data_IF_302145642999
#
_entry.id   IF_302145642999
#
_cell.length_a   1.000
_cell.length_b   1.000
_cell.length_c   1.000
_cell.angle_alpha   90.00
_cell.angle_beta   90.00
_cell.angle_gamma   90.00
#
_symmetry.space_group_name_H-M   'P 1'
#
loop_
_entity.id
_entity.type
_entity.pdbx_description
1 polymer ?
#
# COMPACT_ATOMS: atom_id res chain seq x y z
N UNK A 1 -20.38 16.21 28.30
CA UNK A 1 -21.50 15.25 27.55
C UNK A 1 -20.86 13.92 27.75
N UNK A 2 -19.94 13.50 26.86
CA UNK A 2 -19.25 12.41 27.13
C UNK A 2 -18.93 11.53 28.28
N UNK A 3 -18.36 12.51 29.71
CA UNK A 3 -18.25 11.63 30.64
C UNK A 3 -19.43 11.03 31.46
N UNK A 4 -20.92 11.39 30.71
CA UNK A 4 -22.42 10.31 30.94
C UNK A 4 -22.54 9.41 30.89
N UNK A 5 -21.28 9.02 29.60
CA UNK A 5 -21.71 7.40 29.79
C UNK A 5 -20.37 6.55 30.65
N UNK A 6 -21.27 5.31 30.84
CA UNK A 6 -20.35 4.24 31.55
C UNK A 6 -19.39 4.20 30.57
N UNK A 7 -17.96 3.37 31.53
CA UNK A 7 -16.54 3.47 30.50
C UNK A 7 -16.71 2.44 29.11
N UNK A 8 -17.86 1.23 29.65
CA UNK A 8 -18.28 0.18 28.70
C UNK A 8 -18.13 1.22 27.26
N UNK A 9 -19.34 1.92 27.03
CA UNK A 9 -20.01 2.71 25.74
C UNK A 9 -18.93 3.52 25.45
N UNK A 10 -17.64 4.33 26.31
CA UNK A 10 -16.98 5.53 25.89
C UNK A 10 -15.72 4.63 25.32
N UNK A 11 -15.46 3.07 25.93
CA UNK A 11 -14.40 2.53 25.39
C UNK A 11 -15.17 1.74 23.81
N UNK A 12 -16.33 1.62 23.33
CA UNK A 12 -16.60 1.49 22.50
C UNK A 12 -16.77 2.45 21.47
N UNK A 13 -16.96 3.75 21.72
CA UNK A 13 -17.43 4.68 20.95
C UNK A 13 -15.55 4.88 20.78
N UNK A 14 -14.34 5.03 21.55
CA UNK A 14 -13.03 5.15 21.04
C UNK A 14 -12.56 4.23 19.76
N UNK A 15 -13.10 3.06 19.93
CA UNK A 15 -12.79 1.69 19.37
C UNK A 15 -13.26 2.44 18.40
N UNK A 16 -14.38 2.20 17.49
CA UNK A 16 -15.13 2.83 16.45
C UNK A 16 -14.70 4.39 16.08
N UNK A 17 -14.03 5.25 16.61
CA UNK A 17 -13.46 6.58 16.43
C UNK A 17 -11.93 6.23 16.10
N UNK A 18 -11.08 5.17 15.27
CA UNK A 18 -10.07 4.63 15.37
C UNK A 18 -10.08 4.40 13.75
N UNK A 19 -9.10 5.23 12.92
CA UNK A 19 -9.11 5.11 11.38
C UNK A 19 -9.19 3.81 11.14
N UNK A 20 -10.15 3.70 10.11
CA UNK A 20 -9.93 2.17 9.00
C UNK A 20 -8.39 2.20 8.40
N UNK A 21 -8.75 1.21 7.57
CA UNK A 21 -7.04 1.06 6.66
C UNK A 21 -6.93 2.37 6.21
N UNK A 22 -5.57 2.91 6.27
CA UNK A 22 -4.49 4.23 5.82
C UNK A 22 -3.60 3.55 4.68
N UNK A 23 -3.31 4.53 3.98
CA UNK A 23 -2.29 4.29 3.39
C UNK A 23 -0.81 4.68 3.97
N UNK A 24 0.26 4.53 3.95
CA UNK A 24 1.55 4.62 4.86
C UNK A 24 2.45 4.99 3.37
N UNK A 25 3.07 5.80 3.10
CA UNK A 25 3.54 6.09 1.96
C UNK A 25 4.85 6.20 2.14
N UNK A 26 6.29 5.26 2.79
CA UNK A 26 7.32 5.61 2.17
C UNK A 26 7.74 6.35 1.32
N UNK A 27 8.63 7.42 1.57
CA UNK A 27 9.33 8.56 0.11
C UNK A 27 10.76 8.43 0.23
N UNK A 28 11.52 8.80 -0.75
CA UNK A 28 12.77 9.05 -1.09
C UNK A 28 13.01 10.00 -0.65
N UNK A 29 13.79 9.75 0.42
CA UNK A 29 14.38 11.40 1.08
C UNK A 29 15.28 11.94 -0.49
N UNK A 30 14.31 13.05 -0.64
CA UNK A 30 14.99 13.87 -2.12
C UNK A 30 16.05 14.97 -1.11
N UNK A 31 17.05 14.85 -1.33
CA UNK A 31 17.75 16.54 -0.66
C UNK A 31 17.50 17.82 -1.81
N UNK A 32 16.69 18.45 -0.94
CA UNK A 32 16.46 19.23 -2.06
C UNK A 32 17.57 20.73 -2.40
N UNK A 33 18.43 20.29 -2.27
CA UNK A 33 19.77 21.77 -2.15
C UNK A 33 20.69 21.19 -2.51
N UNK A 34 21.59 19.44 -2.53
CA UNK A 34 22.67 19.49 -2.27
C UNK A 34 23.57 19.56 -0.93
N UNK A 35 22.91 20.07 -0.06
CA UNK A 35 23.47 20.00 1.10
C UNK A 35 23.02 19.27 1.97
N UNK A 36 24.45 18.61 2.29
CA UNK A 36 25.13 16.73 3.26
C UNK A 36 24.51 17.19 3.77
N UNK A 37 22.91 17.05 4.56
CA UNK A 37 22.44 16.88 6.15
C UNK A 37 23.14 15.46 6.81
N UNK A 38 23.89 15.46 7.74
CA UNK A 38 24.57 15.02 8.14
C UNK A 38 24.20 13.76 8.73
N UNK A 39 22.55 13.99 8.89
CA UNK A 39 21.84 12.98 9.94
C UNK A 39 20.73 12.66 9.47
N UNK A 40 21.33 11.81 8.04
CA UNK A 40 20.13 11.05 7.11
C UNK A 40 20.55 9.83 8.24
N UNK A 41 19.74 9.07 9.11
CA UNK A 41 19.95 7.63 9.29
C UNK A 41 19.09 7.07 8.48
N UNK A 42 19.65 6.64 6.69
CA UNK A 42 18.92 5.87 6.18
C UNK A 42 18.45 4.85 6.86
N UNK A 43 18.73 4.49 7.49
CA UNK A 43 18.82 2.64 8.13
C UNK A 43 16.84 2.59 8.56
N UNK A 44 16.15 3.98 8.73
CA UNK A 44 15.17 4.04 8.82
C UNK A 44 14.02 4.81 7.78
N UNK A 45 12.69 4.47 7.77
CA UNK A 45 11.78 4.65 6.55
C UNK A 45 11.35 6.19 6.95
N UNK A 46 11.68 6.63 5.84
CA UNK A 46 11.36 8.34 5.55
C UNK A 46 9.44 8.22 5.47
N UNK A 47 8.45 8.88 5.86
CA UNK A 47 7.53 9.10 5.53
C UNK A 47 7.11 10.73 5.15
N UNK A 48 7.09 11.41 3.93
CA UNK A 48 6.28 12.83 3.84
C UNK A 48 5.07 13.27 4.28
N UNK A 49 5.30 14.29 5.27
CA UNK A 49 4.00 14.60 5.48
C UNK A 49 2.83 14.95 4.45
N UNK A 50 2.95 15.37 3.32
CA UNK A 50 1.82 15.74 2.50
C UNK A 50 1.37 14.58 2.03
N UNK A 51 2.26 13.45 2.15
CA UNK A 51 1.15 12.09 1.72
C UNK A 51 0.40 10.85 2.38
N UNK A 52 1.08 11.67 3.76
CA UNK A 52 0.90 10.47 4.80
C UNK A 52 -0.47 10.93 5.62
N UNK A 53 -1.09 9.70 5.43
CA UNK A 53 -2.86 9.58 6.56
C UNK A 53 -2.23 10.20 7.90
N UNK A 54 -3.01 11.26 8.41
CA UNK A 54 -2.81 11.66 9.81
C UNK A 54 -2.79 10.45 10.95
N UNK A 55 -1.84 10.62 11.91
CA UNK A 55 -2.21 9.61 13.12
C UNK A 55 -3.65 9.36 13.79
N UNK A 56 -3.87 8.52 14.38
CA UNK A 56 -5.57 8.76 14.78
C UNK A 56 -5.54 9.45 15.86
N UNK A 57 -6.75 10.19 15.91
CA UNK A 57 -7.07 11.14 16.65
C UNK A 57 -6.94 11.00 17.73
N UNK A 58 -7.30 9.69 18.22
CA UNK A 58 -7.94 9.17 19.70
C UNK A 58 -6.32 9.14 20.28
N UNK A 59 -5.13 9.42 19.53
CA UNK A 59 -4.02 9.36 20.45
C UNK A 59 -3.78 10.76 21.50
N UNK A 60 -4.34 11.81 20.90
CA UNK A 60 -3.98 13.12 21.20
C UNK A 60 -5.25 13.66 22.19
N UNK A 61 -6.86 13.03 22.01
CA UNK A 61 -7.50 13.65 22.41
C UNK A 61 -7.83 13.61 24.17
N UNK A 62 -7.55 12.38 24.72
CA UNK A 62 -7.62 12.16 26.44
C UNK A 62 -6.85 10.89 26.57
N UNK A 63 -7.09 10.65 27.67
CA UNK A 63 -5.94 9.58 28.60
C UNK A 63 -6.68 8.09 28.06
N UNK A 64 -8.02 7.89 27.90
CA UNK A 64 -8.65 6.99 28.06
C UNK A 64 -8.93 6.83 26.10
N UNK A 65 -8.72 7.41 25.56
CA UNK A 65 -8.98 7.10 23.86
C UNK A 65 -7.57 6.86 23.45
N UNK A 66 -6.39 7.44 24.03
CA UNK A 66 -5.09 7.08 23.91
C UNK A 66 -4.93 5.66 24.32
N UNK A 67 -4.97 5.05 25.52
CA UNK A 67 -5.00 3.94 25.92
C UNK A 67 -5.57 2.78 24.95
N UNK A 68 -6.54 3.42 24.08
CA UNK A 68 -7.64 2.59 23.27
C UNK A 68 -6.62 2.33 22.07
N UNK A 69 -6.60 3.30 21.64
CA UNK A 69 -5.73 3.53 20.37
C UNK A 69 -4.66 3.05 20.43
N UNK A 70 -3.14 3.15 21.47
CA UNK A 70 -2.78 2.16 21.74
C UNK A 70 -2.54 0.57 21.93
N UNK A 71 -3.71 -0.08 22.05
CA UNK A 71 -3.82 -1.46 21.83
C UNK A 71 -3.91 -2.11 20.28
N UNK A 72 -3.94 -1.12 19.25
CA UNK A 72 -4.10 -1.53 17.90
C UNK A 72 -2.84 -0.84 17.06
N UNK A 73 -2.54 0.46 17.43
CA UNK A 73 -1.66 1.42 16.84
C UNK A 73 -0.39 2.02 17.74
N UNK A 74 0.72 1.09 16.86
CA UNK A 74 1.96 1.29 17.93
C UNK A 74 3.15 2.57 16.68
N UNK A 75 4.22 2.81 17.46
CA UNK A 75 5.31 3.47 17.19
C UNK A 75 5.96 2.12 15.88
N UNK A 76 6.26 2.81 15.02
CA UNK A 76 7.06 1.81 13.64
C UNK A 76 7.84 2.14 12.69
N UNK A 77 8.27 1.60 12.15
CA UNK A 77 9.89 1.93 10.83
C UNK A 77 10.43 2.80 11.44
N UNK A 78 11.45 2.31 12.85
CA UNK A 78 11.82 3.00 13.75
C UNK A 78 11.88 4.91 13.77
N UNK A 79 10.69 5.28 12.80
CA UNK A 79 10.66 6.66 13.37
C UNK A 79 9.70 7.12 14.59
N UNK A 80 9.98 8.29 14.40
CA UNK A 80 9.10 9.17 16.11
C UNK A 80 7.92 9.67 16.39
N UNK A 81 7.11 9.54 14.98
CA UNK A 81 5.81 10.26 14.96
C UNK A 81 4.84 9.43 14.11
N UNK A 82 5.13 8.15 12.96
CA UNK A 82 4.69 7.46 12.74
C UNK A 82 3.49 5.92 13.40
N UNK A 83 2.70 5.96 13.83
CA UNK A 83 1.77 5.11 14.42
C UNK A 83 0.41 4.29 13.60
N UNK A 84 1.30 3.29 12.94
CA UNK A 84 0.31 2.01 12.41
C UNK A 84 0.06 0.69 13.34
N UNK A 85 -0.97 0.64 12.57
CA UNK A 85 -1.85 -1.05 12.51
C UNK A 85 -1.34 -2.00 11.35
N UNK A 86 -0.25 -2.66 11.39
CA UNK A 86 0.56 -3.24 10.75
C UNK A 86 -0.71 -4.36 9.78
N UNK A 87 -1.91 -4.72 10.60
CA UNK A 87 -2.40 -5.56 10.04
C UNK A 87 -3.46 -5.18 8.91
N UNK A 88 -3.99 -3.90 9.23
CA UNK A 88 -5.33 -3.12 8.42
C UNK A 88 -4.30 -2.04 7.58
N UNK A 89 -3.71 -1.57 8.14
CA UNK A 89 -2.50 -0.43 7.34
C UNK A 89 -1.61 -0.89 6.40
N UNK A 90 -1.76 -0.31 5.29
CA UNK A 90 -1.55 -0.46 3.49
C UNK A 90 0.24 0.10 3.46
N UNK A 91 1.07 -0.24 3.10
CA UNK A 91 2.29 0.34 2.93
C UNK A 91 2.51 0.23 1.41
N UNK A 92 2.29 1.53 0.84
CA UNK A 92 2.04 2.21 -0.39
C UNK A 92 3.33 2.41 -1.04
N UNK A 93 4.21 1.78 -1.66
CA UNK A 93 4.94 2.29 -2.92
C UNK A 93 4.76 2.60 -3.55
N UNK A 94 4.77 3.68 -4.01
CA UNK A 94 4.38 4.56 -5.41
C UNK A 94 4.02 6.19 -5.74
N UNK A 95 4.07 6.83 -5.07
CA UNK A 95 3.83 8.14 -5.00
C UNK A 95 5.45 8.70 -5.79
N UNK A 96 6.85 7.54 -5.70
CA UNK A 96 7.91 7.70 -5.81
C UNK A 96 8.59 6.95 -6.62
N UNK A 97 9.70 7.49 -7.45
CA UNK A 97 10.35 6.24 -8.42
C UNK A 97 11.02 5.13 -7.69
N UNK A 98 10.99 4.98 -5.96
CA UNK A 98 11.22 3.48 -5.99
C UNK A 98 10.89 2.37 -6.70
N UNK A 99 11.76 2.38 -7.82
CA UNK A 99 11.41 1.21 -8.92
C UNK A 99 11.86 -0.10 -8.66
N UNK A 100 13.04 0.20 -7.27
CA UNK A 100 13.05 -1.12 -7.08
C UNK A 100 13.13 -1.69 -5.76
N UNK A 101 12.44 -2.75 -5.21
CA UNK A 101 11.93 -2.81 -3.61
C UNK A 101 13.95 -4.01 -3.51
N UNK A 102 14.66 -4.31 -4.55
CA UNK A 102 15.88 -4.40 -4.37
C UNK A 102 17.06 -3.50 -3.33
N UNK A 103 16.72 -2.35 -4.07
CA UNK A 103 17.67 -0.99 -3.11
C UNK A 103 16.75 -0.66 -2.09
N UNK A 104 15.41 -1.43 -1.38
CA UNK A 104 14.84 -0.84 -0.72
C UNK A 104 15.57 -1.42 0.57
N UNK A 105 16.08 -2.37 0.83
CA UNK A 105 15.84 -3.69 1.68
C UNK A 105 17.89 -3.21 1.96
N UNK A 106 18.27 -3.47 0.52
CA UNK A 106 20.03 -3.43 0.92
C UNK A 106 20.45 -2.32 -0.27
N UNK A 107 21.28 -1.44 0.25
CA UNK A 107 21.76 -0.89 -0.42
C UNK A 107 23.11 -0.39 -0.66
N UNK A 108 23.79 0.02 -1.43
CA UNK A 108 25.61 0.02 -1.44
C UNK A 108 25.62 1.63 -1.65
N UNK A 109 26.50 2.09 -0.36
CA UNK A 109 26.69 3.56 -0.39
C UNK A 109 28.13 3.82 -1.30
N UNK A 110 27.65 3.93 -2.24
CA UNK A 110 29.26 4.21 -3.17
C UNK A 110 30.03 5.72 -2.11
N UNK A 111 31.20 5.59 -1.39
CA UNK A 111 31.93 6.57 -0.57
C UNK A 111 33.12 6.85 -2.16
N UNK A 112 32.58 8.28 -2.79
CA UNK A 112 34.18 8.68 -3.85
C UNK A 112 35.12 8.62 -2.77
N UNK A 113 36.03 7.77 -3.46
CA UNK A 113 37.45 7.71 -2.39
C UNK A 113 38.32 8.96 -2.77
N UNK A 114 38.67 9.60 -1.26
CA UNK A 114 40.11 10.42 -1.17
C UNK A 114 40.94 10.14 -2.33
N UNK A 115 41.98 11.41 -2.09
CA UNK A 115 42.77 11.26 -3.03
C UNK A 115 44.07 9.73 -3.57
N UNK A 116 43.78 9.06 -4.71
CA UNK A 116 43.58 7.63 -4.84
C UNK A 116 42.47 6.94 -5.68
N UNK A 117 41.65 7.30 -6.05
CA UNK A 117 40.41 6.49 -6.59
C UNK A 117 39.80 5.58 -6.13
N UNK A 118 39.91 4.80 -5.00
CA UNK A 118 39.12 3.54 -4.52
C UNK A 118 37.95 3.99 -4.28
N UNK A 119 36.95 3.38 -4.94
CA UNK A 119 35.44 3.25 -4.25
C UNK A 119 35.65 2.60 -3.43
N UNK A 120 35.03 2.62 -1.70
CA UNK A 120 34.58 1.69 -0.64
C UNK A 120 33.32 1.77 -0.72
N UNK A 121 32.72 0.27 -0.95
CA UNK A 121 31.29 -0.07 -1.37
C UNK A 121 31.19 -0.18 0.19
N UNK A 122 29.81 0.35 0.90
CA UNK A 122 29.58 0.07 2.31
C UNK A 122 27.93 -0.45 1.89
N UNK A 123 28.00 -1.82 2.27
CA UNK A 123 26.78 -2.49 2.03
C UNK A 123 25.89 -1.73 3.29
N UNK A 124 24.90 -1.26 3.62
CA UNK A 124 23.62 -0.81 4.21
C UNK A 124 22.90 -1.55 4.34
N UNK A 125 21.99 -1.96 5.68
CA UNK A 125 21.12 -2.79 6.32
C UNK A 125 19.79 -1.79 6.89
N UNK A 126 18.80 -2.05 6.92
CA UNK A 126 17.85 -1.75 8.09
C UNK A 126 18.04 -1.61 8.92
N UNK A 127 17.58 -0.97 10.20
CA UNK A 127 17.68 -1.36 10.92
C UNK A 127 16.67 -2.35 11.69
N UNK A 128 16.99 -2.76 12.59
CA UNK A 128 16.30 -4.31 12.80
C UNK A 128 14.88 -3.97 13.35
N UNK A 129 14.54 -3.53 14.35
CA UNK A 129 13.40 -2.86 14.33
C UNK A 129 12.51 -2.74 12.80
N UNK A 130 12.95 -2.12 11.83
CA UNK A 130 12.54 -1.83 10.87
C UNK A 130 12.11 -3.05 10.08
N UNK A 131 13.43 -3.99 10.27
CA UNK A 131 13.13 -5.09 9.42
C UNK A 131 12.21 -5.91 9.81
N UNK A 132 12.06 -6.18 11.70
CA UNK A 132 10.97 -6.90 12.62
C UNK A 132 9.62 -5.92 11.71
N UNK A 133 9.47 -4.74 11.48
CA UNK A 133 8.01 -4.44 11.21
C UNK A 133 7.54 -4.35 9.78
N UNK A 134 9.01 -4.49 9.19
CA UNK A 134 8.38 -5.10 7.19
C UNK A 134 8.07 -6.65 7.40
N UNK A 135 8.46 -7.96 8.59
CA UNK A 135 8.09 -8.84 8.80
C UNK A 135 6.53 -8.94 8.91
N UNK A 136 6.39 -8.06 9.69
CA UNK A 136 4.59 -7.63 10.06
C UNK A 136 3.73 -7.30 9.12
N UNK A 137 4.10 -6.56 7.99
CA UNK A 137 3.32 -5.93 7.06
C UNK A 137 2.19 -7.19 6.17
N UNK A 138 0.92 -7.02 5.98
CA UNK A 138 0.13 -7.69 5.85
C UNK A 138 -0.43 -6.97 4.55
N UNK A 139 -0.35 -6.03 4.69
CA UNK A 139 -0.98 -4.96 3.04
C UNK A 139 -0.02 -4.35 2.34
N UNK A 140 0.47 -4.57 1.18
CA UNK A 140 1.31 -4.19 0.26
C UNK A 140 0.26 -3.42 -0.48
N UNK A 141 0.75 -2.08 -1.37
CA UNK A 141 0.00 -1.51 -2.11
C UNK A 141 1.31 -1.05 -3.03
N UNK A 142 1.50 -1.08 -4.52
CA UNK A 142 2.82 -1.24 -5.11
C UNK A 142 2.30 -0.63 -6.70
N UNK A 143 2.57 0.92 -7.00
CA UNK A 143 2.86 1.25 -8.14
C UNK A 143 3.53 0.90 -9.25
N UNK A 144 2.99 0.76 -10.38
CA UNK A 144 3.73 -0.56 -11.65
C UNK A 144 3.87 0.70 -13.15
N UNK A 145 4.82 1.25 -13.67
CA UNK A 145 4.59 2.11 -14.35
C UNK A 145 4.37 1.85 -15.94
N UNK A 146 4.87 0.81 -16.25
CA UNK A 146 4.84 0.11 -17.70
C UNK A 146 3.49 -1.45 -18.10
N UNK A 147 2.04 -0.98 -16.93
CA UNK A 147 1.65 -1.94 -17.19
C UNK A 147 2.03 -3.96 -16.65
N UNK A 148 1.49 -4.56 -17.13
CA UNK A 148 1.34 -5.92 -16.55
C UNK A 148 2.83 -6.27 -17.49
N UNK A 149 3.01 -6.03 -18.50
CA UNK A 149 4.02 -6.64 -19.37
C UNK A 149 5.10 -5.97 -18.45
N UNK A 150 5.35 -5.61 -17.69
CA UNK A 150 7.13 -5.55 -16.77
C UNK A 150 7.17 -7.00 -16.37
N UNK A 151 6.09 -7.32 -15.99
CA UNK A 151 5.98 -8.29 -14.80
C UNK A 151 5.37 -10.01 -15.25
N UNK A 152 5.07 -9.86 -16.78
CA UNK A 152 4.71 -10.90 -17.52
C UNK A 152 5.75 -12.08 -18.33
N UNK A 153 6.05 -12.78 -17.51
CA UNK A 153 7.21 -14.11 -17.67
C UNK A 153 6.86 -14.40 -19.05
N UNK A 154 5.65 -14.18 -19.93
CA UNK A 154 4.72 -14.78 -20.45
C UNK A 154 5.66 -14.43 -21.93
N UNK A 155 6.04 -13.10 -22.28
CA UNK A 155 6.32 -12.64 -23.53
C UNK A 155 8.36 -12.68 -23.53
N UNK A 156 7.94 -13.81 -24.90
CA UNK A 156 9.75 -14.45 -25.01
C UNK A 156 10.89 -13.59 -25.04
N UNK A 157 11.50 -14.02 -24.59
CA UNK A 157 13.11 -13.54 -25.21
C UNK A 157 13.80 -11.95 -25.61
N UNK A 158 12.45 -11.64 -26.57
CA UNK A 158 12.76 -10.62 -27.65
C UNK A 158 12.66 -9.27 -27.27
N UNK A 159 11.78 -9.00 -25.92
CA UNK A 159 11.85 -7.70 -25.14
C UNK A 159 12.89 -7.38 -23.90
N UNK A 160 13.65 -6.92 -24.44
CA UNK A 160 14.99 -6.40 -23.17
C UNK A 160 14.28 -6.29 -21.64
N UNK A 161 12.80 -6.59 -21.40
CA UNK A 161 12.46 -6.47 -20.08
C UNK A 161 12.11 -7.73 -19.82
N UNK A 162 13.28 -8.53 -18.70
CA UNK A 162 13.17 -9.85 -18.34
C UNK A 162 12.26 -9.92 -17.95
N UNK A 163 11.45 -10.56 -17.63
CA UNK A 163 10.33 -10.92 -17.10
C UNK A 163 10.40 -10.88 -15.72
N UNK A 164 9.78 -9.40 -14.85
CA UNK A 164 10.28 -9.10 -13.83
C UNK A 164 9.41 -9.15 -12.62
N UNK A 165 8.53 -10.37 -12.99
CA UNK A 165 7.53 -11.02 -12.38
C UNK A 165 8.00 -11.79 -11.11
N UNK A 166 9.35 -12.51 -11.20
CA UNK A 166 9.91 -13.71 -10.35
C UNK A 166 10.71 -12.99 -9.91
N UNK A 167 11.40 -11.69 -9.65
CA UNK A 167 12.07 -10.80 -8.76
C UNK A 167 11.30 -9.78 -7.92
N UNK A 168 10.29 -9.94 -8.39
CA UNK A 168 9.37 -8.73 -7.64
C UNK A 168 8.41 -10.13 -6.29
N UNK A 169 7.79 -11.24 -7.24
CA UNK A 169 7.53 -12.48 -6.07
C UNK A 169 8.51 -13.14 -5.17
N UNK A 170 9.89 -12.64 -5.55
CA UNK A 170 11.41 -12.93 -4.46
C UNK A 170 11.26 -11.63 -3.57
N UNK A 171 11.30 -9.98 -4.26
CA UNK A 171 11.36 -9.22 -3.44
C UNK A 171 9.68 -9.51 -2.45
N UNK A 172 9.00 -9.92 -2.86
CA UNK A 172 7.72 -10.20 -2.13
C UNK A 172 7.93 -11.17 -0.75
N UNK A 173 8.51 -12.15 -1.35
CA UNK A 173 8.53 -12.85 -0.57
C UNK A 173 9.39 -12.60 1.07
N UNK A 174 10.08 -11.17 0.75
CA UNK A 174 10.69 -10.92 2.03
C UNK A 174 9.60 -10.35 3.11
N UNK A 175 8.20 -10.21 2.60
CA UNK A 175 7.14 -10.01 3.66
C UNK A 175 6.45 -11.12 4.20
N UNK A 176 7.37 -11.61 5.26
CA UNK A 176 6.95 -12.83 6.02
C UNK A 176 5.32 -13.27 5.97
N UNK A 177 4.46 -11.84 6.76
CA UNK A 177 3.15 -11.77 7.03
C UNK A 177 2.26 -11.41 5.71
N UNK A 178 2.55 -11.33 4.68
CA UNK A 178 1.77 -10.83 3.29
C UNK A 178 0.95 -11.39 3.58
N UNK A 179 -0.41 -10.83 3.30
CA UNK A 179 -1.68 -11.69 2.89
C UNK A 179 -2.05 -10.67 1.46
N UNK A 180 -2.06 -9.36 1.81
CA UNK A 180 -2.59 -8.64 0.37
C UNK A 180 -1.95 -7.86 -0.68
N UNK A 181 -1.41 -8.04 -1.89
CA UNK A 181 -0.85 -7.20 -2.77
C UNK A 181 -1.69 -5.77 -3.23
N UNK A 182 -1.75 -4.90 -3.51
CA UNK A 182 -2.65 -4.07 -4.20
C UNK A 182 -1.14 -3.20 -5.64
N UNK A 183 -2.22 -3.81 -6.66
CA UNK A 183 -1.24 -3.57 -7.55
C UNK A 183 -2.32 -2.37 -8.51
N UNK A 184 -1.60 -0.54 -8.39
CA UNK A 184 -2.03 0.27 -9.12
C UNK A 184 -1.56 0.66 -10.26
N UNK A 185 -2.26 0.93 -11.55
CA UNK A 185 -1.95 1.36 -12.53
C UNK A 185 -2.20 2.89 -12.54
N UNK A 186 -1.45 3.74 -12.90
CA UNK A 186 -1.73 5.14 -13.12
C UNK A 186 -1.12 5.84 -13.78
N UNK A 187 -1.37 6.75 -15.17
CA UNK A 187 -0.59 7.14 -16.12
C UNK A 187 0.39 8.47 -14.97
N UNK A 188 1.43 8.63 -15.43
CA UNK A 188 2.75 9.41 -15.23
C UNK A 188 2.47 10.54 -14.41
N UNK A 189 1.26 11.44 -14.17
CA UNK A 189 0.08 12.07 -13.92
C UNK A 189 0.62 12.04 -12.45
N UNK A 190 1.55 12.64 -11.41
CA UNK A 190 1.39 12.55 -9.58
C UNK A 190 0.83 12.86 -8.92
N UNK A 191 -0.27 13.95 -10.12
CA UNK A 191 -1.36 15.29 -9.08
C UNK A 191 -2.62 14.19 -9.31
N UNK A 192 -2.64 12.91 -9.94
CA UNK A 192 -4.55 12.27 -10.17
C UNK A 192 -4.90 10.99 -8.71
N UNK A 193 -3.50 11.35 -7.76
CA UNK A 193 -3.80 10.38 -6.80
C UNK A 193 -5.20 10.63 -6.07
N UNK A 194 -5.58 11.74 -6.04
CA UNK A 194 -6.75 12.15 -5.15
C UNK A 194 -8.19 11.74 -5.75
N UNK A 195 -8.29 11.39 -6.93
CA UNK A 195 -9.46 11.15 -7.45
C UNK A 195 -9.34 9.69 -7.85
N UNK A 196 -8.71 8.69 -7.32
CA UNK A 196 -9.11 7.01 -7.64
C UNK A 196 -10.00 6.77 -7.37
N UNK A 197 -11.24 6.59 -8.84
CA UNK A 197 -12.20 5.36 -8.19
C UNK A 197 -11.89 4.53 -8.34
N UNK A 198 -12.38 3.35 -7.46
CA UNK A 198 -11.96 2.30 -7.04
C UNK A 198 -12.87 0.76 -7.95
N UNK A 199 -12.30 0.23 -8.78
CA UNK A 199 -13.06 -1.00 -9.42
C UNK A 199 -12.04 -1.90 -8.92
N UNK A 200 -12.56 -3.56 -8.09
CA UNK A 200 -11.35 -4.36 -7.56
C UNK A 200 -11.63 -5.68 -8.77
N UNK A 201 -10.32 -6.04 -9.32
CA UNK A 201 -10.14 -7.13 -9.72
C UNK A 201 -9.35 -7.95 -8.38
N UNK A 202 -9.98 -8.90 -8.19
CA UNK A 202 -9.30 -10.68 -7.66
C UNK A 202 -8.70 -11.23 -8.97
N UNK A 203 -7.29 -11.51 -8.47
CA UNK A 203 -6.70 -12.37 -9.34
C UNK A 203 -6.01 -13.30 -8.53
N UNK A 204 -6.78 -14.55 -8.51
CA UNK A 204 -6.13 -15.91 -8.29
C UNK A 204 -4.73 -16.63 -8.72
N UNK A 205 -3.67 -16.12 -8.63
CA UNK A 205 -2.95 -15.97 -9.32
C UNK A 205 -1.35 -16.01 -8.43
N UNK A 206 -1.23 -17.00 -7.23
CA UNK A 206 -0.23 -17.13 -6.49
C UNK A 206 -0.20 -18.52 -5.87
N UNK A 207 0.68 -19.33 -6.29
CA UNK A 207 1.38 -20.39 -6.07
C UNK A 207 1.02 -21.48 -4.83
N UNK A 208 0.81 -22.46 -5.14
CA UNK A 208 0.63 -23.43 -3.46
C UNK A 208 1.32 -23.08 -2.23
N UNK A 209 1.92 -21.86 -2.22
CA UNK A 209 2.71 -21.65 -0.90
C UNK A 209 1.99 -20.09 -0.49
N UNK A 210 1.36 -19.00 -0.94
CA UNK A 210 0.79 -18.21 -0.36
C UNK A 210 -0.24 -17.90 -0.95
N UNK A 211 -1.50 -17.73 0.42
CA UNK A 211 -3.03 -17.42 0.06
C UNK A 211 -2.61 -15.81 -0.30
N UNK A 212 -2.31 -15.49 -1.41
CA UNK A 212 -1.97 -13.54 -1.48
C UNK A 212 -2.91 -13.35 -2.48
N UNK A 213 -3.82 -12.40 -1.98
CA UNK A 213 -4.90 -11.77 -2.97
C UNK A 213 -4.23 -10.20 -3.68
N UNK A 214 -3.88 -11.06 -4.80
CA UNK A 214 -3.50 -10.03 -5.55
C UNK A 214 -5.16 -9.03 -5.97
N UNK A 215 -4.99 -7.50 -5.98
CA UNK A 215 -5.98 -6.91 -6.05
C UNK A 215 -5.70 -5.72 -6.91
N UNK A 216 -5.89 -5.64 -8.46
CA UNK A 216 -6.10 -5.35 -9.26
C UNK A 216 -6.88 -4.37 -9.91
N UNK A 217 -6.06 -2.33 -9.45
CA UNK A 217 -7.22 -1.27 -9.95
C UNK A 217 -6.22 -0.57 -10.82
N UNK A 218 -7.31 -0.92 -12.10
CA UNK A 218 -7.28 0.34 -12.99
C UNK A 218 -7.81 1.23 -13.19
N UNK A 219 -7.25 2.14 -13.20
CA UNK A 219 -7.74 4.03 -13.51
C UNK A 219 -8.35 4.01 -14.82
N UNK A 220 -9.29 4.10 -15.30
CA UNK A 220 -10.05 4.23 -16.53
C UNK A 220 -10.49 5.83 -17.20
N UNK A 221 -9.42 6.16 -17.62
CA UNK A 221 -10.00 8.02 -17.86
C UNK A 221 -11.17 7.67 -19.44
N UNK A 222 -11.96 8.29 -18.78
CA UNK A 222 -12.93 8.68 -19.87
C UNK A 222 -13.37 9.41 -20.92
N UNK A 223 -11.53 9.90 -21.06
CA UNK A 223 -11.19 10.51 -22.45
C UNK A 223 -11.01 9.81 -23.17
N UNK A 224 -10.07 8.27 -22.77
CA UNK A 224 -9.13 7.57 -23.48
C UNK A 224 -9.89 6.62 -24.61
N UNK A 225 -11.42 6.75 -24.47
CA UNK A 225 -12.31 5.92 -25.48
C UNK A 225 -12.21 6.14 -27.17
N UNK A 226 -11.27 7.11 -27.53
CA UNK A 226 -11.52 7.36 -28.87
C UNK A 226 -10.03 6.51 -29.60
N UNK A 227 -9.46 5.62 -28.69
CA UNK A 227 -8.51 5.15 -29.61
C UNK A 227 -8.43 3.36 -29.25
N UNK A 228 -9.81 2.88 -28.79
CA UNK A 228 -10.27 1.33 -28.68
C UNK A 228 -10.15 0.63 -30.06
N UNK A 229 -10.09 1.06 -31.05
CA UNK A 229 -10.66 0.39 -32.48
C UNK A 229 -8.91 -0.03 -32.90
N UNK A 230 -7.74 0.25 -32.61
CA UNK A 230 -6.55 -0.27 -32.71
C UNK A 230 -5.87 -1.41 -31.98
N UNK A 231 -6.89 -1.51 -31.19
CA UNK A 231 -6.43 -2.89 -30.32
C UNK A 231 -6.02 -4.23 -31.38
N UNK A 232 -5.29 -5.03 -30.73
CA UNK A 232 -5.02 -6.51 -31.65
C UNK A 232 -6.87 -7.23 -30.80
N UNK A 233 -6.58 -7.82 -31.61
CA UNK A 233 -7.95 -8.71 -31.63
C UNK A 233 -7.91 -9.44 -29.98
N UNK A 234 -7.15 -10.15 -29.65
CA UNK A 234 -6.82 -11.24 -28.26
C UNK A 234 -7.22 -10.05 -27.18
N UNK A 235 -6.46 -8.92 -27.40
CA UNK A 235 -6.20 -7.87 -26.00
C UNK A 235 -7.83 -7.30 -26.15
N UNK A 236 -8.74 -7.43 -27.21
CA UNK A 236 -10.42 -7.07 -27.32
C UNK A 236 -11.11 -8.23 -26.06
N UNK A 237 -10.95 -9.35 -26.75
CA UNK A 237 -11.51 -10.49 -26.08
C UNK A 237 -11.14 -10.61 -24.68
N UNK A 238 -10.29 -10.51 -24.25
CA UNK A 238 -9.98 -10.56 -22.62
C UNK A 238 -10.32 -9.70 -22.33
N UNK A 239 -10.69 -8.37 -22.57
CA UNK A 239 -10.91 -7.27 -22.23
C UNK A 239 -12.80 -7.57 -21.52
N UNK A 240 -13.24 -8.20 -23.22
CA UNK A 240 -14.73 -8.07 -23.16
C UNK A 240 -14.94 -9.46 -22.10
N UNK A 241 -13.84 -10.53 -21.96
CA UNK A 241 -14.97 -11.46 -21.37
C UNK A 241 -14.59 -10.83 -19.44
N UNK A 242 -13.12 -10.47 -18.98
CA UNK A 242 -12.67 -9.73 -18.00
C UNK A 242 -14.18 -8.84 -17.34
N UNK A 243 -14.46 -7.80 -18.55
CA UNK A 243 -15.82 -7.30 -18.33
C UNK A 243 -17.19 -7.99 -17.65
N UNK A 244 -17.91 -8.82 -18.57
CA UNK A 244 -18.73 -9.51 -18.22
C UNK A 244 -18.62 -10.39 -16.73
N UNK A 245 -17.45 -10.67 -16.49
CA UNK A 245 -16.86 -11.51 -15.30
C UNK A 245 -17.40 -10.37 -13.41
N UNK A 246 -16.86 -9.29 -14.00
CA UNK A 246 -16.76 -8.00 -12.78
C UNK A 246 -17.75 -7.55 -12.89
N UNK A 247 -19.01 -7.69 -13.83
CA UNK A 247 -20.39 -7.52 -13.87
C UNK A 247 -21.13 -8.52 -12.82
N UNK A 248 -21.07 -9.68 -13.24
CA UNK A 248 -21.98 -10.98 -12.67
C UNK A 248 -21.25 -10.57 -10.99
N UNK A 249 -20.48 -10.63 -10.87
CA UNK A 249 -19.62 -10.90 -9.42
C UNK A 249 -20.70 -9.52 -8.26
N UNK A 250 -20.54 -8.09 -9.16
CA UNK A 250 -21.08 -7.15 -8.13
C UNK A 250 -22.47 -7.17 -8.40
N UNK A 251 -23.48 -7.77 -9.70
CA UNK A 251 -25.25 -7.88 -9.46
C UNK A 251 -25.42 -8.74 -8.55
N UNK A 252 -24.29 -9.72 -8.06
CA UNK A 252 -24.44 -10.91 -6.47
C UNK A 252 -24.13 -9.72 -5.22
N UNK A 253 -23.03 -9.15 -4.99
CA UNK A 253 -23.06 -8.12 -4.27
C UNK A 253 -24.15 -6.76 -3.55
N UNK A 254 -25.28 -6.53 -4.95
CA UNK A 254 -25.60 -5.69 -4.30
C UNK A 254 -27.29 -6.59 -4.01
N UNK A 255 -27.34 -7.72 -3.90
CA UNK A 255 -28.55 -8.47 -3.40
C UNK A 255 -28.23 -8.84 -2.34
N UNK A 256 -26.98 -8.35 -1.66
CA UNK A 256 -26.80 -8.37 -0.14
C UNK A 256 -26.79 -7.30 1.33
N UNK A 257 -26.29 -6.17 0.43
CA UNK A 257 -26.95 -5.25 1.42
C UNK A 257 -27.87 -5.01 1.78
N UNK A 258 -29.22 -5.07 1.44
CA UNK A 258 -30.50 -4.97 2.14
C UNK A 258 -30.71 -5.32 3.25
N UNK A 259 -29.86 -6.75 3.75
CA UNK A 259 -30.15 -7.74 4.45
C UNK A 259 -29.56 -7.24 6.18
N UNK A 260 -28.64 -6.29 5.81
CA UNK A 260 -27.74 -5.43 7.02
C UNK A 260 -28.45 -4.12 7.79
N UNK A 261 -29.39 -3.74 6.64
CA UNK A 261 -29.99 -2.48 6.99
C UNK A 261 -31.38 -2.67 8.15
N UNK A 262 -32.23 -3.84 7.58
CA UNK A 262 -33.06 -4.08 9.05
C UNK A 262 -32.69 -4.24 10.42
N UNK A 263 -31.45 -4.63 10.37
CA UNK A 263 -31.02 -5.12 12.01
C UNK A 263 -30.36 -3.90 12.68
N UNK A 264 -30.53 -2.38 12.27
CA UNK A 264 -30.31 -1.74 12.99
C UNK A 264 -30.89 -0.38 13.48
N UNK A 265 -32.62 -0.88 13.01
CA UNK A 265 -33.79 0.17 13.26
C UNK A 265 -34.69 -0.77 14.24
N UNK A 266 -33.79 -0.84 15.44
CA UNK A 266 -35.09 -0.97 16.87
C UNK A 266 -34.89 0.09 17.84
N UNK A 267 -35.19 0.69 17.55
CA UNK A 267 -35.66 1.44 18.92
C UNK A 267 -36.16 0.62 20.18
N UNK A 268 -35.37 1.06 21.61
CA UNK A 268 -36.30 0.44 22.67
C UNK A 268 -36.89 1.15 23.14
N UNK A 269 -38.41 1.13 22.95
CA UNK A 269 -39.81 2.02 23.58
C UNK A 269 -39.66 1.38 25.30
N UNK A 270 -39.70 2.51 25.50
CA UNK A 270 -39.03 2.92 27.04
C UNK A 270 -41.03 2.56 27.81
N UNK A 271 -40.43 1.64 28.69
CA UNK A 271 -41.57 1.22 30.03
C UNK A 271 -40.82 1.27 30.94
#
# INVERSE_FOLDING_TARGET
>A
MFSKFGPEIRCRIWHFSLPGPRALCPGVRSTPSGEYETNRDYRKLFFPGKHQAPNPAALSVCRESRQIALQWYRLCFGTQNIYADLNIDILFFGPWDVTDFGTFWEWDEYKSGGPGGLTNIIHKTLQPEVAADLKKVQRLAYRYLDGWAEYDDTHGEETHMNGGGDELRKQLGRFESLKEVLLSHGPDNTDDLRNTRRRRWVSNMLSQRMKVKILIHTTFSPNSERKTSSLPSERRTFLQRSRHEVSQKLSLLSNVFPMYQNMLIRDPTPG
#
